data_IF_555138909712
#
_entry.id   IF_555138909712
#
_cell.length_a   1.000
_cell.length_b   1.000
_cell.length_c   1.000
_cell.angle_alpha   90.00
_cell.angle_beta   90.00
_cell.angle_gamma   90.00
#
_symmetry.space_group_name_H-M   'P 1'
#
loop_
_entity.id
_entity.type
_entity.pdbx_description
1 polymer ?
#
# COMPACT_ATOMS: atom_id res chain seq x y z
N UNK A 1 10.32 -15.06 -27.59
CA UNK A 1 10.34 -14.16 -26.45
C UNK A 1 9.21 -14.61 -25.74
N UNK A 2 9.43 -15.27 -24.26
CA UNK A 2 8.53 -15.89 -23.83
C UNK A 2 7.75 -14.38 -23.00
N UNK A 3 5.89 -14.56 -23.67
CA UNK A 3 5.49 -13.67 -22.80
C UNK A 3 5.15 -13.62 -21.26
N UNK A 4 5.18 -12.48 -20.69
CA UNK A 4 5.34 -12.36 -19.39
C UNK A 4 4.32 -13.11 -19.04
N UNK A 5 3.82 -14.21 -18.22
CA UNK A 5 2.56 -14.33 -17.35
C UNK A 5 2.20 -12.60 -16.90
N UNK A 6 1.11 -12.11 -17.31
CA UNK A 6 1.15 -11.03 -16.92
C UNK A 6 0.84 -10.54 -15.43
N UNK A 7 1.26 -10.62 -14.87
CA UNK A 7 1.43 -9.76 -13.23
C UNK A 7 1.40 -8.66 -13.21
N UNK A 8 0.29 -8.29 -12.54
CA UNK A 8 0.02 -7.03 -12.50
C UNK A 8 -0.12 -6.92 -11.00
N UNK A 9 0.98 -5.51 -10.54
CA UNK A 9 1.81 -5.35 -9.21
C UNK A 9 1.06 -3.69 -9.01
N UNK A 10 -0.02 -3.81 -7.75
CA UNK A 10 -0.64 -2.12 -7.73
C UNK A 10 -0.07 -2.22 -6.15
N UNK A 11 0.26 -0.63 -6.02
CA UNK A 11 0.65 0.05 -4.57
C UNK A 11 -0.51 0.69 -3.97
N UNK A 12 -1.17 0.83 -2.85
CA UNK A 12 -2.14 1.60 -2.28
C UNK A 12 -1.83 2.43 -1.23
N UNK A 13 -1.34 3.73 -1.70
CA UNK A 13 -0.73 4.95 -1.10
C UNK A 13 -2.26 5.44 0.20
N UNK A 14 -1.79 6.17 0.71
CA UNK A 14 -2.50 7.46 1.59
C UNK A 14 -2.73 7.65 2.69
N UNK A 15 -3.45 8.26 3.33
CA UNK A 15 -3.59 8.94 4.83
C UNK A 15 -3.66 7.54 5.99
N UNK A 16 -2.62 8.01 6.48
CA UNK A 16 -2.99 6.65 7.54
C UNK A 16 -2.79 7.85 9.63
N UNK A 17 -2.29 8.83 9.63
CA UNK A 17 -2.09 9.61 10.70
C UNK A 17 -2.12 10.95 10.13
N UNK A 18 -1.73 11.37 8.82
CA UNK A 18 -2.04 12.75 8.67
C UNK A 18 -1.50 13.83 9.20
N UNK A 19 -2.07 14.91 10.18
CA UNK A 19 -1.94 15.92 10.64
C UNK A 19 -2.04 15.80 12.44
N UNK A 20 -2.48 14.89 12.61
CA UNK A 20 -3.06 14.04 13.72
C UNK A 20 -2.05 13.80 14.94
N UNK A 21 -2.04 14.86 15.72
CA UNK A 21 -0.99 14.49 16.91
C UNK A 21 -1.63 13.58 17.86
N UNK A 22 -0.50 12.46 18.22
CA UNK A 22 -1.01 11.54 19.18
C UNK A 22 -0.65 10.21 18.34
N UNK A 23 -1.15 9.50 19.06
CA UNK A 23 -0.92 7.76 18.31
C UNK A 23 -2.81 7.37 17.86
N UNK A 24 -3.83 8.28 17.16
CA UNK A 24 -4.65 8.30 16.83
C UNK A 24 -4.24 8.20 14.96
N UNK A 25 -5.25 7.24 14.27
CA UNK A 25 -5.14 7.32 12.75
C UNK A 25 -6.80 7.50 12.14
N UNK A 26 -6.55 8.13 10.85
CA UNK A 26 -7.57 8.26 10.34
C UNK A 26 -8.40 6.70 9.55
N UNK A 27 -9.58 6.92 9.30
CA UNK A 27 -9.92 5.47 9.21
C UNK A 27 -9.64 4.83 7.53
N UNK A 28 -9.27 3.76 7.85
CA UNK A 28 -8.46 3.33 7.30
C UNK A 28 -9.22 1.80 5.48
N UNK A 29 -10.33 1.99 6.23
CA UNK A 29 -11.59 1.07 5.52
C UNK A 29 -11.63 1.21 3.99
N UNK A 30 -11.03 2.26 3.37
CA UNK A 30 -11.09 2.55 2.46
C UNK A 30 -10.13 1.91 1.63
N UNK A 31 -9.06 1.10 2.02
CA UNK A 31 -7.98 0.87 1.34
C UNK A 31 -8.41 -0.70 1.07
N UNK A 32 -9.19 -1.17 1.74
CA UNK A 32 -10.13 -2.85 2.15
C UNK A 32 -10.48 -2.35 0.53
N UNK A 33 -11.86 -1.33 0.26
CA UNK A 33 -12.78 -1.30 -0.56
C UNK A 33 -12.11 -0.91 -1.83
N UNK A 34 -10.47 -0.22 -1.82
CA UNK A 34 -9.99 -0.51 -3.15
C UNK A 34 -9.07 -1.42 -3.71
N UNK A 35 -9.23 -2.50 -2.58
CA UNK A 35 -8.62 -3.35 -2.92
C UNK A 35 -9.01 -4.82 -3.46
N UNK A 36 -10.88 -4.78 -3.11
CA UNK A 36 -11.34 -5.30 -3.25
C UNK A 36 -12.09 -5.10 -4.80
N UNK A 37 -11.88 -3.74 -5.13
CA UNK A 37 -12.68 -3.51 -6.76
C UNK A 37 -11.32 -3.80 -7.69
N UNK A 38 -9.86 -3.49 -7.17
CA UNK A 38 -8.94 -4.30 -8.23
C UNK A 38 -8.93 -5.49 -8.09
N UNK A 39 -8.88 -6.53 -7.22
CA UNK A 39 -9.09 -8.02 -7.10
C UNK A 39 -10.44 -8.79 -8.10
N UNK A 40 -11.44 -7.38 -7.74
CA UNK A 40 -12.71 -7.96 -8.84
C UNK A 40 -12.45 -7.70 -10.05
N UNK A 41 -11.70 -6.45 -10.60
CA UNK A 41 -11.59 -6.00 -12.20
C UNK A 41 -10.69 -6.78 -12.62
N UNK A 42 -9.60 -6.99 -12.13
CA UNK A 42 -8.49 -8.05 -12.44
C UNK A 42 -8.17 -10.15 -12.08
N UNK A 43 -9.30 -10.25 -11.71
CA UNK A 43 -10.06 -11.65 -11.71
C UNK A 43 -9.36 -12.60 -12.46
N UNK A 44 -9.16 -12.18 -14.00
CA UNK A 44 -8.46 -12.79 -14.99
C UNK A 44 -6.93 -12.93 -15.05
N UNK A 45 -6.11 -12.23 -14.25
CA UNK A 45 -4.64 -12.33 -14.64
C UNK A 45 -4.17 -12.17 -13.25
N UNK A 46 -2.80 -12.89 -13.13
CA UNK A 46 -2.21 -12.69 -11.97
C UNK A 46 -2.21 -11.52 -11.12
N UNK A 47 -2.84 -10.86 -9.96
CA UNK A 47 -2.29 -9.82 -9.64
C UNK A 47 -1.64 -9.94 -8.00
N UNK A 48 -1.21 -8.70 -7.37
CA UNK A 48 -0.53 -8.33 -6.68
C UNK A 48 -1.26 -7.23 -6.02
N UNK A 49 -1.38 -7.14 -4.93
CA UNK A 49 -1.86 -5.66 -3.91
C UNK A 49 -1.03 -5.58 -2.96
N UNK A 50 -0.48 -4.75 -2.87
CA UNK A 50 0.61 -4.14 -1.88
C UNK A 50 -0.53 -3.04 -0.36
N UNK A 51 -0.30 -3.31 0.52
CA UNK A 51 -0.82 -2.28 1.25
C UNK A 51 0.25 -1.61 2.80
N UNK A 52 0.46 -0.29 2.52
CA UNK A 52 1.46 -0.40 3.56
C UNK A 52 1.15 -0.35 5.38
N UNK A 53 -0.19 0.06 5.25
CA UNK A 53 -1.10 -0.36 6.37
C UNK A 53 -1.17 -1.88 7.03
N UNK A 54 -1.42 -2.85 6.50
CA UNK A 54 -1.92 -3.82 6.32
C UNK A 54 -0.47 -4.86 6.96
N UNK A 55 0.45 -4.15 6.77
CA UNK A 55 1.83 -4.46 6.77
C UNK A 55 2.84 -4.03 8.19
N UNK A 56 2.26 -3.13 8.48
CA UNK A 56 2.83 -2.17 9.80
C UNK A 56 1.98 -1.39 10.21
N UNK A 57 1.42 -2.32 11.28
CA UNK A 57 -0.06 -2.06 12.03
C UNK A 57 0.50 -1.08 13.62
N UNK A 58 1.79 -1.44 13.82
CA UNK A 58 2.11 -0.78 14.71
C UNK A 58 3.56 0.65 14.07
N UNK A 59 2.77 1.13 13.28
CA UNK A 59 3.82 1.92 12.68
C UNK A 59 4.04 3.42 13.59
N UNK A 60 3.27 3.15 14.40
CA UNK A 60 3.25 4.71 15.18
C UNK A 60 4.34 4.86 16.44
N UNK A 61 4.58 3.34 16.77
CA UNK A 61 5.62 3.36 17.46
C UNK A 61 6.90 2.86 17.20
N UNK A 62 7.07 3.38 15.57
CA UNK A 62 8.09 2.92 15.48
C UNK A 62 9.60 4.20 15.91
N UNK A 63 10.51 3.63 15.90
CA UNK A 63 11.73 5.02 16.18
C UNK A 63 11.95 5.28 14.92
N UNK A 64 13.04 7.03 14.92
CA UNK A 64 13.17 7.29 13.20
C UNK A 64 14.10 6.49 12.66
N UNK A 65 14.91 5.21 13.41
CA UNK A 65 15.59 4.93 12.64
C UNK A 65 14.92 3.59 11.89
N UNK A 66 13.88 2.71 12.12
CA UNK A 66 12.87 1.91 11.99
C UNK A 66 12.22 2.96 10.84
N UNK A 67 11.49 3.97 11.30
CA UNK A 67 10.98 4.59 10.66
C UNK A 67 11.15 4.97 9.42
N UNK A 68 12.65 5.26 8.85
CA UNK A 68 13.05 5.26 7.82
C UNK A 68 13.25 4.14 6.97
N UNK A 69 14.29 3.13 7.73
CA UNK A 69 13.70 1.61 6.80
C UNK A 69 12.68 1.44 6.23
N UNK A 70 11.63 1.40 7.19
CA UNK A 70 10.05 1.18 6.40
C UNK A 70 9.90 2.18 5.43
N UNK A 71 10.21 3.61 5.15
CA UNK A 71 9.71 4.42 4.41
C UNK A 71 10.71 4.15 3.11
N UNK A 72 12.24 3.44 3.29
CA UNK A 72 12.71 3.00 2.33
C UNK A 72 12.24 1.90 1.19
N UNK A 73 11.69 0.83 2.28
CA UNK A 73 10.76 -1.01 1.26
C UNK A 73 9.92 -0.31 1.06
N UNK A 74 8.74 0.50 1.80
CA UNK A 74 7.73 1.13 0.96
C UNK A 74 8.10 1.98 -0.53
N UNK A 75 9.16 2.56 -0.22
CA UNK A 75 9.74 3.56 -1.66
C UNK A 75 10.28 2.15 -3.12
N UNK A 76 10.44 0.96 -2.19
CA UNK A 76 11.28 0.25 -3.18
C UNK A 76 10.13 -0.95 -3.72
N UNK A 77 8.80 -0.80 -2.63
CA UNK A 77 7.96 -1.66 -3.16
C UNK A 77 6.90 -0.85 -4.28
N UNK A 78 6.77 0.65 -4.01
CA UNK A 78 6.17 1.41 -5.33
C UNK A 78 7.14 1.23 -6.55
N UNK A 79 8.68 1.33 -6.32
CA UNK A 79 9.32 0.88 -8.09
C UNK A 79 8.78 -0.15 -8.32
N UNK A 80 8.66 -1.40 -7.93
CA UNK A 80 8.65 -2.64 -8.18
C UNK A 80 6.82 -2.77 -9.08
N UNK A 81 5.85 -1.54 -8.44
CA UNK A 81 4.70 -1.32 -8.91
C UNK A 81 4.27 -1.03 -10.41
N UNK A 82 3.48 -1.68 -10.85
CA UNK A 82 2.81 -1.11 -12.14
C UNK A 82 2.36 0.20 -12.45
N UNK A 83 1.57 0.30 -10.91
CA UNK A 83 0.47 1.46 -10.86
C UNK A 83 0.16 1.29 -8.92
N UNK A 84 0.87 3.17 -8.90
CA UNK A 84 0.15 3.59 -8.43
C UNK A 84 -1.37 4.39 -7.94
N UNK A 85 -1.90 3.76 -6.62
CA UNK A 85 -2.94 4.55 -6.41
C UNK A 85 -2.90 5.04 -5.44
N UNK A 86 -2.82 6.72 -5.22
CA UNK A 86 -3.24 7.64 -3.56
C UNK A 86 -4.34 7.89 -3.72
N UNK A 87 -5.05 7.85 -2.26
CA UNK A 87 -6.44 8.07 -1.88
C UNK A 87 -6.24 9.13 -1.03
N UNK A 88 -6.89 10.17 -1.08
CA UNK A 88 -6.82 11.14 0.51
C UNK A 88 -8.70 11.49 0.53
N UNK A 89 -9.14 10.96 1.72
CA UNK A 89 -10.40 10.97 2.14
C UNK A 89 -10.76 12.66 2.55
#
# INVERSE_FOLDING_TARGET
>A
MAGREEKYKFFIAGIIQGSIKGESIHDQSYRDRIKDIILANFNDKETEVFCPFENHKNSITYDDKRAKEVFFMHIDKVRESDVLIVYLP
#
